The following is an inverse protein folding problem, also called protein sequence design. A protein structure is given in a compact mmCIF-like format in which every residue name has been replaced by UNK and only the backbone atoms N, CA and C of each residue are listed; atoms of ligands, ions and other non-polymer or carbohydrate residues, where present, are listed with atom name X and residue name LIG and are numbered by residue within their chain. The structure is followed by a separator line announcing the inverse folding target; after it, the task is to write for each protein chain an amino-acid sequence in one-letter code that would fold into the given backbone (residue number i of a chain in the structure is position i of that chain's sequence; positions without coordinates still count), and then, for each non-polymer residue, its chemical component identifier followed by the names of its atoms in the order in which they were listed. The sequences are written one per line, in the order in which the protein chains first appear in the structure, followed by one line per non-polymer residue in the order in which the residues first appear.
data_IF_039704574180
#
_entry.id   IF_039704574180
#
_cell.length_a   1.000
_cell.length_b   1.000
_cell.length_c   1.000
_cell.angle_alpha   90.00
_cell.angle_beta   90.00
_cell.angle_gamma   90.00
#
_symmetry.space_group_name_H-M   'P 1'
#
loop_
_entity.id
_entity.type
_entity.pdbx_description
1 polymer ?
#
# COMPACT_ATOMS: atom_id res chain seq x y z
N UNK A 1 10.85 -8.01 4.38
CA UNK A 1 11.04 -8.94 3.43
C UNK A 1 11.16 -7.99 1.97
N UNK A 2 11.29 -8.85 1.03
CA UNK A 2 11.88 -8.09 -0.28
C UNK A 2 10.45 -7.46 -1.30
N UNK A 3 9.93 -6.17 -1.45
CA UNK A 3 8.54 -5.85 -2.16
C UNK A 3 9.39 -6.41 -3.94
N UNK A 4 8.97 -6.61 -4.53
CA UNK A 4 9.69 -7.53 -5.84
C UNK A 4 8.32 -8.02 -6.84
N UNK A 5 8.14 -7.63 -8.17
CA UNK A 5 7.43 -8.71 -8.73
C UNK A 5 7.48 -9.78 -8.63
N UNK A 6 6.22 -10.32 -8.59
CA UNK A 6 5.95 -11.90 -8.15
C UNK A 6 5.39 -12.44 -6.65
N UNK A 7 6.05 -10.95 -5.92
CA UNK A 7 5.81 -11.80 -4.02
C UNK A 7 4.56 -11.32 -3.87
N UNK A 8 4.11 -12.19 -2.93
CA UNK A 8 2.44 -12.22 -2.38
C UNK A 8 2.96 -11.69 -1.12
N UNK A 9 1.72 -10.90 -0.69
CA UNK A 9 1.20 -10.49 0.47
C UNK A 9 -0.15 -10.49 0.72
N UNK A 10 -0.42 -11.48 1.48
CA UNK A 10 -1.90 -12.55 1.42
C UNK A 10 -2.66 -12.37 0.11
N UNK A 11 -3.66 -11.88 -0.01
CA UNK A 11 -4.42 -12.02 -1.40
C UNK A 11 -4.00 -10.85 -2.59
N UNK A 12 -2.99 -10.37 -2.69
CA UNK A 12 -2.31 -9.68 -3.50
C UNK A 12 -0.91 -10.14 -3.77
N UNK A 13 -0.45 -10.05 -5.23
CA UNK A 13 0.90 -10.17 -6.25
C UNK A 13 1.13 -9.03 -6.38
N UNK A 14 2.66 -8.71 -6.00
CA UNK A 14 3.06 -7.48 -6.98
C UNK A 14 3.30 -7.78 -8.42
N UNK A 15 2.91 -6.90 -8.82
CA UNK A 15 3.05 -6.93 -10.73
C UNK A 15 4.15 -6.60 -10.80
N UNK A 16 4.45 -5.04 -10.41
CA UNK A 16 5.42 -4.03 -10.41
C UNK A 16 5.25 -2.73 -9.81
N UNK A 17 6.39 -1.65 -10.04
CA UNK A 17 6.43 -0.79 -8.97
C UNK A 17 6.31 0.46 -10.01
N UNK A 18 5.04 1.30 -9.44
CA UNK A 18 4.76 2.82 -10.14
C UNK A 18 5.11 3.72 -9.15
N UNK A 19 5.43 3.92 -8.62
CA UNK A 19 6.88 4.81 -7.83
C UNK A 19 7.36 4.79 -6.49
N UNK A 20 8.48 5.42 -6.33
CA UNK A 20 9.11 5.40 -5.26
C UNK A 20 9.31 7.20 -4.33
N UNK A 21 9.04 7.08 -3.46
CA UNK A 21 9.26 8.50 -2.95
C UNK A 21 9.26 8.72 -1.54
N UNK A 22 9.00 9.79 -0.73
CA UNK A 22 9.48 10.13 0.32
C UNK A 22 8.58 9.35 1.51
N UNK A 23 7.04 9.26 1.17
CA UNK A 23 6.38 8.38 2.25
C UNK A 23 6.36 6.71 2.33
N UNK A 24 7.58 6.25 0.84
CA UNK A 24 7.67 4.81 0.39
C UNK A 24 7.13 4.61 -0.73
N UNK A 25 6.28 3.17 -0.84
CA UNK A 25 6.58 2.93 -2.18
C UNK A 25 5.02 2.56 -2.92
N UNK A 26 5.09 2.58 -4.07
CA UNK A 26 3.69 2.25 -4.21
C UNK A 26 4.00 1.15 -5.49
N UNK A 27 3.20 0.12 -5.76
CA UNK A 27 2.91 -1.29 -6.48
C UNK A 27 1.48 -1.11 -7.06
N UNK A 28 1.83 -1.70 -8.48
CA UNK A 28 0.74 -2.12 -8.99
C UNK A 28 0.25 -3.58 -8.81
N UNK A 29 -0.80 -3.74 -7.86
CA UNK A 29 -0.93 -5.51 -7.32
C UNK A 29 -1.65 -6.13 -7.77
N UNK A 30 -1.76 -7.20 -8.17
CA UNK A 30 -3.22 -7.70 -8.24
C UNK A 30 -3.95 -8.69 -7.33
N UNK A 31 -5.32 -8.58 -7.22
CA UNK A 31 -6.30 -9.21 -6.25
C UNK A 31 -6.32 -10.58 -6.58
N UNK A 32 -5.55 -11.46 -6.25
CA UNK A 32 -5.80 -13.20 -6.86
C UNK A 32 -7.43 -13.41 -6.42
N UNK A 33 -8.08 -13.24 -5.87
CA UNK A 33 -9.37 -13.80 -5.60
C UNK A 33 -9.63 -12.75 -6.35
N UNK A 34 -10.13 -11.93 -6.85
CA UNK A 34 -11.24 -10.75 -7.38
C UNK A 34 -10.58 -10.57 -8.84
N UNK A 35 -9.27 -11.28 -9.24
CA UNK A 35 -8.62 -10.99 -10.24
C UNK A 35 -8.28 -9.68 -11.37
N UNK A 36 -8.70 -8.39 -10.02
CA UNK A 36 -8.81 -6.85 -9.98
C UNK A 36 -7.73 -6.17 -10.07
N UNK A 37 -6.95 -5.62 -10.85
CA UNK A 37 -5.85 -4.55 -10.94
C UNK A 37 -5.79 -4.06 -10.05
N UNK A 38 -5.05 -3.69 -8.73
CA UNK A 38 -5.25 -2.45 -7.51
C UNK A 38 -3.89 -1.72 -7.54
N UNK A 39 -3.76 -0.51 -6.79
CA UNK A 39 -2.48 0.14 -6.11
C UNK A 39 -2.27 -0.56 -4.74
N UNK A 40 -0.93 -0.48 -4.61
CA UNK A 40 -0.68 -0.87 -3.11
C UNK A 40 0.12 0.36 -2.68
N UNK A 41 -0.16 1.41 -1.65
CA UNK A 41 1.06 2.47 -1.25
C UNK A 41 1.40 1.62 -0.28
N UNK A 42 2.73 1.36 0.41
CA UNK A 42 3.96 0.74 1.04
C UNK A 42 4.51 1.51 2.09
N UNK A 43 4.12 1.73 3.22
CA UNK A 43 5.51 2.65 4.28
C UNK A 43 6.60 1.45 4.27
N UNK A 44 7.66 1.78 3.73
CA UNK A 44 8.70 1.02 3.86
C UNK A 44 9.60 1.12 5.55
N UNK A 45 9.75 0.13 5.98
CA UNK A 45 10.90 0.29 7.38
C UNK A 45 12.17 0.32 7.06
N UNK A 46 12.52 1.83 5.99
CA UNK A 46 13.63 2.67 6.43
C UNK A 46 13.83 2.28 8.19
N UNK A 47 14.81 2.37 9.05
CA UNK A 47 14.90 2.68 10.35
C UNK A 47 14.79 3.50 10.48
N UNK A 48 14.29 4.67 9.77
CA UNK A 48 14.25 6.53 9.70
C UNK A 48 12.52 6.83 9.60
N UNK A 49 11.50 6.02 9.27
CA UNK A 49 9.89 6.31 9.11
C UNK A 49 10.23 7.23 10.42
N UNK A 50 10.15 8.39 10.38
CA UNK A 50 9.40 9.06 11.83
C UNK A 50 7.98 9.21 12.20
N UNK A 51 7.58 9.09 13.19
CA UNK A 51 6.60 9.07 13.95
C UNK A 51 5.74 9.99 12.89
N UNK A 52 6.18 10.92 12.69
CA UNK A 52 5.15 11.61 11.81
C UNK A 52 4.74 11.09 10.37
N UNK A 53 5.79 10.46 9.57
CA UNK A 53 5.39 9.16 8.63
C UNK A 53 4.18 8.71 8.90
N UNK A 54 4.41 7.62 9.69
CA UNK A 54 3.21 6.85 10.28
C UNK A 54 1.72 7.61 10.43
N UNK A 55 2.08 8.92 11.14
CA UNK A 55 1.18 9.80 11.51
C UNK A 55 0.09 10.27 10.03
N UNK A 56 0.81 11.01 9.15
CA UNK A 56 0.48 11.33 7.96
C UNK A 56 -0.37 9.79 7.02
N UNK A 57 0.84 9.21 6.99
CA UNK A 57 0.11 7.59 6.44
C UNK A 57 -1.31 6.98 6.94
N UNK A 58 -1.60 7.10 7.85
CA UNK A 58 -2.67 6.59 9.11
C UNK A 58 -3.44 7.69 8.88
N UNK A 59 -3.58 9.27 8.70
CA UNK A 59 -4.32 10.34 8.38
C UNK A 59 -5.02 9.61 6.90
N UNK A 60 -4.04 9.87 5.95
CA UNK A 60 -4.39 9.58 4.35
C UNK A 60 -5.16 8.16 4.33
N UNK A 61 -5.24 7.36 5.23
CA UNK A 61 -6.14 6.08 5.36
C UNK A 61 -7.43 6.26 6.24
N UNK A 62 -7.56 6.97 7.11
CA UNK A 62 -8.51 7.44 7.41
C UNK A 62 -9.65 8.64 6.62
N UNK A 63 -8.58 9.24 6.03
CA UNK A 63 -9.31 10.73 5.01
C UNK A 63 -10.15 9.85 3.69
N UNK A 64 -9.15 8.77 3.42
CA UNK A 64 -10.32 8.25 1.75
C UNK A 64 -10.88 6.86 2.69
N UNK A 65 -10.96 6.12 3.50
CA UNK A 65 -11.92 5.55 4.23
C UNK A 65 -13.50 6.26 4.60
N UNK A 66 -13.66 7.59 4.64
CA UNK A 66 -14.45 8.52 4.47
C UNK A 66 -15.30 9.00 3.49
N UNK A 67 -14.48 8.78 2.21
CA UNK A 67 -14.70 9.28 0.39
C UNK A 67 -15.48 8.30 0.00
N UNK A 68 -16.05 8.64 -0.83
CA UNK A 68 -16.80 7.72 -1.91
C UNK A 68 -17.56 8.40 -3.09
N UNK A 69 -16.66 8.83 -3.64
CA UNK A 69 -16.77 9.59 -4.82
C UNK A 69 -16.06 9.36 -6.30
N UNK A 70 -16.87 8.94 -7.35
CA UNK A 70 -16.23 8.77 -8.67
C UNK A 70 -14.67 9.51 -9.24
N UNK A 71 -14.23 10.97 -8.72
CA UNK A 71 -13.23 11.80 -9.22
C UNK A 71 -12.47 11.25 -7.78
N UNK A 72 -12.50 10.60 -6.89
CA UNK A 72 -11.74 10.32 -5.97
C UNK A 72 -11.46 8.95 -5.72
N UNK A 73 -9.88 8.26 -5.49
CA UNK A 73 -9.61 7.22 -5.14
C UNK A 73 -10.13 6.70 -4.58
N UNK A 74 -10.68 5.49 -4.64
CA UNK A 74 -11.13 4.39 -3.40
C UNK A 74 -10.17 3.79 -2.52
N UNK A 75 -10.55 4.11 -1.18
CA UNK A 75 -9.61 2.99 -0.65
C UNK A 75 -10.36 1.54 -0.37
N UNK A 76 -9.76 0.49 -0.64
CA UNK A 76 -10.60 -0.97 -0.21
C UNK A 76 -9.88 -1.61 0.47
N UNK A 77 -9.11 -1.89 0.86
CA UNK A 77 -8.74 -2.28 2.14
C UNK A 77 -6.80 -1.08 2.74
N UNK A 78 -6.81 -1.44 4.05
CA UNK A 78 -5.73 -1.13 4.93
C UNK A 78 -5.14 -2.29 5.74
N UNK A 79 -3.84 -2.66 5.98
CA UNK A 79 -3.73 -3.88 6.84
C UNK A 79 -2.61 -3.29 7.09
N UNK A 80 -1.68 -3.72 8.55
CA UNK A 80 -0.61 -3.93 8.80
C UNK A 80 0.23 -5.39 8.20
N UNK A 81 1.41 -4.93 7.43
CA UNK A 81 2.27 -6.19 7.49
C UNK A 81 3.45 -6.23 8.00
N UNK A 82 3.71 -6.99 9.34
CA UNK A 82 4.69 -7.05 9.58
C UNK A 82 5.79 -8.69 8.68
N UNK A 83 6.95 -8.08 8.85
CA UNK A 83 8.10 -8.42 7.53
C UNK A 83 8.66 -9.50 9.10
N UNK A 84 7.84 -10.71 8.63
CA UNK A 84 7.87 -11.89 9.09
C UNK A 84 9.63 -12.23 8.42
N UNK A 85 10.81 -11.92 9.67
CA UNK A 85 12.10 -12.59 9.82
C UNK A 85 11.77 -13.73 9.38
#
# INVERSE_FOLDING_TARGET
MAWLPGIRVGSYEIVDVLGDGGMGKVFRVRHLISDRTEVMKVLLAASSASQEMLDRFTREIRVLATLNHPNIAVLHTAFHHEDSL
#
